data_IF_041717715013
#
_entry.id   IF_041717715013
#
_cell.length_a   1.000
_cell.length_b   1.000
_cell.length_c   1.000
_cell.angle_alpha   90.00
_cell.angle_beta   90.00
_cell.angle_gamma   90.00
#
_symmetry.space_group_name_H-M   'P 1'
#
loop_
_entity.id
_entity.type
_entity.pdbx_description
1 polymer ?
#
# COMPACT_ATOMS: atom_id res chain seq x y z
N UNK A 1 -1.94 4.10 -9.85
CA UNK A 1 -2.05 5.33 -10.65
C UNK A 1 -1.70 5.48 -11.73
N UNK A 2 -1.98 4.38 -12.69
CA UNK A 2 -1.80 4.58 -14.32
C UNK A 2 -0.97 4.61 -14.94
N UNK A 3 0.41 4.09 -14.40
CA UNK A 3 1.70 4.17 -14.69
C UNK A 3 1.68 3.10 -16.04
N UNK A 4 2.37 3.52 -16.97
CA UNK A 4 2.19 3.00 -18.26
C UNK A 4 2.40 1.58 -18.40
N UNK A 5 3.55 1.19 -17.06
CA UNK A 5 3.75 -0.39 -17.39
C UNK A 5 2.95 -0.71 -17.16
N UNK A 6 1.37 -0.62 -16.14
CA UNK A 6 0.30 -1.26 -16.05
C UNK A 6 -0.56 -0.94 -17.00
N UNK A 7 -0.84 -0.37 -18.07
CA UNK A 7 -1.42 -0.48 -19.22
C UNK A 7 -1.11 -1.13 -20.38
N UNK A 8 -0.30 -1.68 -20.48
CA UNK A 8 0.54 -2.66 -21.69
C UNK A 8 -0.98 -3.63 -21.75
N UNK A 9 -0.33 -4.21 -23.44
CA UNK A 9 -1.65 -5.08 -23.90
C UNK A 9 -1.77 -6.19 -23.76
N UNK A 10 -0.70 -6.90 -23.23
CA UNK A 10 -0.06 -8.02 -22.02
C UNK A 10 -1.00 -8.52 -20.98
N UNK A 11 -0.50 -7.00 -20.05
CA UNK A 11 -1.10 -7.07 -19.08
C UNK A 11 -2.72 -6.97 -18.91
N UNK A 12 -3.54 -6.04 -19.87
CA UNK A 12 -4.72 -6.09 -20.19
C UNK A 12 -5.50 -7.55 -20.34
N UNK A 13 -5.03 -8.27 -20.82
CA UNK A 13 -5.47 -9.50 -22.18
C UNK A 13 -5.40 -10.60 -20.53
N UNK A 14 -3.76 -9.92 -19.61
CA UNK A 14 -4.13 -11.43 -18.74
C UNK A 14 -4.99 -11.25 -17.59
N UNK A 15 -5.08 -9.73 -17.40
CA UNK A 15 -6.02 -9.59 -16.18
C UNK A 15 -7.72 -9.56 -16.68
N UNK A 16 -7.88 -9.54 -18.23
CA UNK A 16 -9.39 -10.05 -18.64
C UNK A 16 -9.36 -11.58 -18.33
N UNK A 17 -8.46 -12.32 -19.09
CA UNK A 17 -8.27 -13.82 -18.83
C UNK A 17 -8.60 -14.22 -17.45
N UNK A 18 -8.47 -14.00 -16.74
CA UNK A 18 -8.60 -14.34 -15.37
C UNK A 18 -9.81 -13.10 -14.65
N UNK A 19 -10.35 -12.60 -15.05
CA UNK A 19 -11.80 -12.15 -14.66
C UNK A 19 -11.24 -10.86 -13.68
N UNK A 20 -9.79 -10.04 -13.86
CA UNK A 20 -9.65 -8.88 -12.89
C UNK A 20 -10.30 -8.00 -13.74
N UNK A 21 -11.31 -7.11 -13.07
CA UNK A 21 -11.29 -5.39 -13.16
C UNK A 21 -10.00 -4.48 -13.35
N UNK A 22 -9.54 -4.43 -14.00
CA UNK A 22 -8.42 -3.30 -13.85
C UNK A 22 -8.93 -1.89 -13.84
N UNK A 23 -8.45 -1.17 -12.61
CA UNK A 23 -8.80 0.21 -12.39
C UNK A 23 -7.90 1.31 -12.46
N UNK A 24 -8.22 2.38 -13.29
CA UNK A 24 -7.38 3.31 -14.42
C UNK A 24 -7.71 4.81 -13.35
N UNK A 25 -6.91 5.31 -12.05
CA UNK A 25 -7.02 6.74 -11.61
C UNK A 25 -6.64 7.44 -12.44
N UNK A 26 -7.86 8.49 -12.15
CA UNK A 26 -7.43 9.93 -13.51
C UNK A 26 -5.81 10.37 -12.51
N UNK A 27 -5.18 10.42 -14.32
CA UNK A 27 -3.74 11.45 -13.70
C UNK A 27 -3.86 12.18 -12.59
N UNK A 28 -2.44 12.20 -11.80
CA UNK A 28 -2.54 12.97 -10.42
C UNK A 28 -3.14 12.88 -9.33
N UNK A 29 -4.42 11.87 -8.90
CA UNK A 29 -5.30 11.76 -8.11
C UNK A 29 -5.03 10.55 -7.00
N UNK A 30 -3.75 9.64 -7.09
CA UNK A 30 -3.43 8.75 -6.52
C UNK A 30 -3.66 9.25 -4.95
N UNK A 31 -3.17 9.86 -4.43
CA UNK A 31 -3.05 10.77 -3.13
C UNK A 31 -4.76 11.14 -2.61
N UNK A 32 -5.62 10.87 -3.71
CA UNK A 32 -6.74 11.43 -3.37
C UNK A 32 -7.85 9.76 -3.29
N UNK A 33 -7.60 9.09 -4.52
CA UNK A 33 -8.65 7.60 -4.83
C UNK A 33 -7.79 6.94 -4.64
N UNK A 34 -6.36 6.68 -3.95
CA UNK A 34 -5.48 5.12 -4.10
C UNK A 34 -5.80 4.69 -2.39
N UNK A 35 -6.35 3.65 -2.19
CA UNK A 35 -6.74 3.57 -0.36
C UNK A 35 -5.12 3.69 0.35
N UNK A 36 -4.22 3.15 -0.61
CA UNK A 36 -3.09 2.70 0.30
C UNK A 36 -2.12 3.62 0.12
N UNK A 37 -2.21 5.40 -0.53
CA UNK A 37 -1.65 5.90 -0.34
C UNK A 37 -2.50 7.16 0.86
N UNK A 38 -3.72 6.87 0.35
CA UNK A 38 -4.55 7.84 1.37
C UNK A 38 -4.79 7.41 3.23
N UNK A 39 -4.72 6.27 2.78
CA UNK A 39 -4.29 5.72 4.53
C UNK A 39 -3.63 4.72 5.37
N UNK A 40 -2.59 3.81 4.70
CA UNK A 40 -1.52 3.18 4.95
C UNK A 40 -0.53 2.78 4.23
N UNK A 41 0.13 4.05 3.78
CA UNK A 41 1.26 3.80 3.59
C UNK A 41 1.81 4.40 4.84
N UNK A 42 1.15 5.55 5.15
CA UNK A 42 1.84 6.87 6.05
C UNK A 42 1.70 5.76 6.93
N UNK A 43 0.93 5.03 7.59
CA UNK A 43 1.32 4.40 9.29
C UNK A 43 2.37 3.24 8.85
N UNK A 44 2.45 2.71 7.87
CA UNK A 44 3.06 1.95 7.02
C UNK A 44 4.97 2.02 7.14
N UNK A 45 5.10 3.43 6.91
CA UNK A 45 6.42 4.41 6.78
C UNK A 45 6.75 4.73 8.31
N UNK A 46 5.94 4.80 9.20
CA UNK A 46 6.41 5.12 10.76
C UNK A 46 6.51 3.87 11.57
N UNK A 47 5.87 2.76 10.98
CA UNK A 47 6.25 1.07 11.92
C UNK A 47 7.08 0.93 11.54
N UNK A 48 7.79 1.15 10.12
CA UNK A 48 8.88 0.85 9.48
C UNK A 48 10.14 1.38 9.93
N UNK A 49 10.12 2.67 10.45
CA UNK A 49 11.07 3.73 10.49
C UNK A 49 11.52 2.75 12.01
N UNK A 50 10.43 3.18 12.95
CA UNK A 50 10.24 2.27 14.44
C UNK A 50 10.82 0.84 14.47
N UNK A 51 10.87 0.17 13.78
CA UNK A 51 11.21 -1.08 13.47
C UNK A 51 12.86 -1.06 13.00
N UNK A 52 13.04 -0.25 12.59
CA UNK A 52 14.74 0.31 12.14
C UNK A 52 15.32 0.55 13.53
N UNK A 53 14.88 1.33 14.06
CA UNK A 53 15.44 2.24 15.09
C UNK A 53 14.84 1.10 16.30
N UNK A 54 14.25 0.31 16.80
CA UNK A 54 14.58 -0.79 17.28
C UNK A 54 15.20 -1.91 17.32
N UNK A 55 15.83 -2.39 16.06
CA UNK A 55 16.78 -3.36 15.81
C UNK A 55 18.47 -2.55 15.89
N UNK A 56 18.12 -0.91 15.83
CA UNK A 56 19.47 -0.27 15.93
C UNK A 56 19.55 -0.48 17.84
N UNK A 57 18.82 -0.32 18.51
CA UNK A 57 18.72 0.10 19.61
C UNK A 57 19.11 -1.52 20.45
N UNK A 58 18.31 -2.58 19.57
CA UNK A 58 18.64 -3.99 20.02
C UNK A 58 19.76 -4.67 19.88
N UNK A 59 20.32 -4.38 18.69
CA UNK A 59 21.54 -5.17 18.41
C UNK A 59 23.26 -4.29 18.51
N UNK A 60 22.84 -2.77 18.37
CA UNK A 60 23.68 -2.09 17.96
C UNK A 60 24.19 -1.69 16.53
N UNK A 61 23.59 -2.67 15.41
CA UNK A 61 24.27 -2.63 14.62
C UNK A 61 22.48 -2.09 13.73
N UNK A 62 22.77 -1.63 12.31
CA UNK A 62 21.63 -1.41 11.74
C UNK A 62 21.17 -2.75 10.91
N UNK A 63 19.86 -2.75 10.01
CA UNK A 63 18.95 -3.87 9.44
C UNK A 63 20.34 -3.85 8.28
N UNK A 64 20.24 -5.28 8.25
CA UNK A 64 20.81 -5.95 7.32
C UNK A 64 20.02 -6.30 6.06
N UNK A 65 20.28 -6.32 4.75
CA UNK A 65 19.72 -6.16 3.60
C UNK A 65 18.79 -7.16 3.63
N UNK A 66 19.73 -8.84 3.51
CA UNK A 66 19.24 -9.80 3.89
C UNK A 66 17.64 -10.10 4.93
N UNK A 67 17.69 -9.09 6.09
CA UNK A 67 16.18 -9.07 6.43
C UNK A 67 15.17 -8.42 6.53
N UNK A 68 15.36 -7.40 5.21
CA UNK A 68 14.81 -6.47 4.92
C UNK A 68 12.87 -6.95 5.07
N UNK A 69 12.85 -8.09 3.95
CA UNK A 69 11.70 -8.37 3.91
C UNK A 69 10.73 -9.13 5.09
N UNK A 70 11.74 -9.49 5.77
CA UNK A 70 11.28 -10.34 7.15
C UNK A 70 10.85 -9.57 8.48
N UNK A 71 11.50 -8.56 8.33
CA UNK A 71 11.21 -7.10 9.16
C UNK A 71 10.19 -6.16 8.63
N UNK A 72 10.37 -6.52 7.27
CA UNK A 72 8.95 -5.25 6.88
C UNK A 72 7.65 -6.17 7.09
N UNK A 73 7.47 -7.42 7.32
CA UNK A 73 6.29 -8.01 7.47
C UNK A 73 6.36 -7.77 9.01
N UNK A 74 6.82 -7.50 10.07
CA UNK A 74 6.49 -7.17 11.19
C UNK A 74 6.17 -5.32 11.10
N UNK A 75 6.95 -4.58 10.19
CA UNK A 75 6.04 -2.87 10.51
C UNK A 75 4.50 -3.08 9.71
N UNK A 76 4.02 -4.24 8.70
CA UNK A 76 3.08 -4.47 7.77
C UNK A 76 2.20 -4.54 8.70
N UNK A 77 2.36 -5.61 9.69
CA UNK A 77 1.61 -6.19 10.18
C UNK A 77 1.19 -5.81 11.57
N UNK A 78 1.76 -4.14 11.88
CA UNK A 78 1.94 -2.99 13.11
C UNK A 78 0.94 -2.03 12.15
N UNK A 79 0.70 -1.65 10.89
CA UNK A 79 0.21 -0.84 10.26
C UNK A 79 -0.78 -0.74 9.54
N UNK A 80 -1.06 -2.65 8.64
CA UNK A 80 -2.74 -2.63 8.09
C UNK A 80 -3.32 -3.17 8.77
N UNK A 81 -3.94 -2.72 9.42
CA UNK A 81 -5.04 -3.07 10.84
C UNK A 81 -6.29 -3.12 9.93
N UNK A 82 -7.37 -3.62 10.43
CA UNK A 82 -8.72 -3.72 9.31
C UNK A 82 -9.14 -2.30 9.64
N UNK A 83 -9.16 -1.31 10.74
CA UNK A 83 -9.54 -0.42 10.79
C UNK A 83 -8.86 0.60 9.82
N UNK A 84 -7.74 0.49 10.01
CA UNK A 84 -7.02 1.98 8.96
C UNK A 84 -7.01 1.21 7.46
N UNK A 85 -7.04 0.18 6.94
CA UNK A 85 -7.73 -0.25 5.72
C UNK A 85 -9.06 0.11 5.25
N UNK A 86 -10.33 0.15 6.18
CA UNK A 86 -11.55 0.59 5.98
C UNK A 86 -11.86 2.33 6.28
N UNK A 87 -10.43 3.05 7.18
CA UNK A 87 -10.50 3.99 6.78
C UNK A 87 -10.37 4.46 5.78
N UNK A 88 -8.98 3.73 4.83
CA UNK A 88 -8.70 4.34 3.90
C UNK A 88 -9.38 4.31 2.73
N UNK A 89 -10.28 3.69 2.66
CA UNK A 89 -11.50 3.37 1.56
C UNK A 89 -12.76 4.00 1.73
N UNK A 90 -12.99 4.75 3.17
CA UNK A 90 -13.97 5.72 3.12
C UNK A 90 -13.04 7.16 2.52
N UNK A 91 -11.79 7.59 3.29
CA UNK A 91 -11.38 8.94 2.98
C UNK A 91 -11.35 8.61 1.75
N UNK A 92 -10.84 7.58 0.72
CA UNK A 92 -10.52 7.62 -0.66
C UNK A 92 -11.88 7.78 -1.22
N UNK A 93 -13.25 7.89 -0.85
CA UNK A 93 -14.27 8.00 -1.44
C UNK A 93 -15.02 6.82 -2.15
N UNK A 94 -14.41 6.03 -1.73
CA UNK A 94 -14.48 4.29 -2.70
C UNK A 94 -15.75 3.59 -1.68
N UNK A 95 -15.74 3.98 -0.53
CA UNK A 95 -16.79 3.00 0.40
C UNK A 95 -17.44 3.55 1.78
N UNK A 96 -18.37 3.80 1.84
CA UNK A 96 -19.59 3.63 1.11
C UNK A 96 -19.51 4.18 -0.38
N UNK A 97 -19.62 3.42 -0.91
CA UNK A 97 -19.98 4.43 -2.51
C UNK A 97 -21.10 5.32 -1.82
N UNK A 98 -21.22 6.61 -2.43
CA UNK A 98 -21.81 7.54 -2.27
C UNK A 98 -22.39 7.70 -3.81
N UNK A 99 -23.32 7.42 -4.18
CA UNK A 99 -24.27 7.46 -5.69
C UNK A 99 -24.93 8.42 -6.22
N UNK A 100 -25.18 9.21 -5.01
CA UNK A 100 -25.71 10.57 -5.08
C UNK A 100 -24.70 11.95 -5.30
#
# INVERSE_FOLDING_TARGET
>A
DGHGSHTTLEWINLARANNIILYCLPPHTTHRLQPLDVGCFGPLQTAWFNRCDEILDETGEPMEMRDVVKEYFVARRKAFKSENILQAWKNSGLRPINPD
#
